data_IF_134094497649
#
_entry.id   IF_134094497649
#
_cell.length_a   1.000
_cell.length_b   1.000
_cell.length_c   1.000
_cell.angle_alpha   90.00
_cell.angle_beta   90.00
_cell.angle_gamma   90.00
#
_symmetry.space_group_name_H-M   'P 1'
#
loop_
_entity.id
_entity.type
_entity.pdbx_description
1 polymer ?
#
# COMPACT_ATOMS: atom_id res chain seq x y z
N UNK A 1 -7.99 1.50 6.23
CA UNK A 1 -7.25 0.13 5.43
C UNK A 1 -7.48 -1.08 6.52
N UNK A 2 -6.57 -1.40 7.19
CA UNK A 2 -6.41 -2.45 8.54
C UNK A 2 -8.24 -2.15 9.20
N UNK A 3 -8.39 -0.77 9.63
CA UNK A 3 -9.65 -0.78 10.11
C UNK A 3 -10.73 -1.36 9.71
N UNK A 4 -10.67 -1.24 8.32
CA UNK A 4 -11.59 -1.56 7.37
C UNK A 4 -12.11 -2.41 5.99
N UNK A 5 -11.47 -3.74 6.57
CA UNK A 5 -11.53 -4.73 6.09
C UNK A 5 -10.76 -5.59 5.12
N UNK A 6 -9.46 -4.76 5.26
CA UNK A 6 -7.87 -5.32 4.25
C UNK A 6 -7.75 -6.63 4.91
N UNK A 7 -7.73 -7.14 6.31
CA UNK A 7 -7.51 -8.14 6.63
C UNK A 7 -8.25 -9.52 6.33
N UNK A 8 -9.60 -8.92 6.34
CA UNK A 8 -10.86 -10.34 5.58
C UNK A 8 -10.97 -10.33 4.31
N UNK A 9 -10.35 -9.15 3.82
CA UNK A 9 -9.93 -9.05 2.21
C UNK A 9 -8.97 -10.09 1.49
N UNK A 10 -7.61 -10.47 2.27
CA UNK A 10 -6.63 -10.70 2.17
C UNK A 10 -6.67 -12.18 2.41
N UNK A 11 -7.26 -12.27 3.77
CA UNK A 11 -7.88 -14.20 3.98
C UNK A 11 -8.77 -14.53 2.76
N UNK A 12 -9.17 -14.29 2.55
CA UNK A 12 -10.16 -14.70 1.61
C UNK A 12 -9.20 -15.13 0.14
N UNK A 13 -8.74 -13.98 -0.34
CA UNK A 13 -8.08 -13.93 -1.16
C UNK A 13 -6.72 -15.32 -1.13
N UNK A 14 -5.90 -15.78 0.07
CA UNK A 14 -5.13 -16.80 0.25
C UNK A 14 -5.95 -18.05 0.31
N UNK A 15 -7.01 -17.93 0.69
CA UNK A 15 -8.08 -19.40 0.69
C UNK A 15 -8.60 -19.62 -0.96
N UNK A 16 -8.40 -18.48 -1.32
CA UNK A 16 -8.91 -18.95 -3.04
C UNK A 16 -7.25 -19.24 -4.34
N UNK A 17 -6.67 -18.71 -4.09
CA UNK A 17 -5.24 -18.58 -4.68
C UNK A 17 -4.30 -19.30 -4.19
N UNK A 18 -3.13 -19.78 -5.22
CA UNK A 18 -2.08 -20.32 -4.58
C UNK A 18 -1.31 -19.86 -3.78
N UNK A 19 -0.42 -19.98 -3.21
CA UNK A 19 0.60 -19.51 -1.95
C UNK A 19 1.46 -18.79 -2.54
N UNK A 20 1.80 -18.86 -4.34
CA UNK A 20 3.33 -17.95 -4.62
C UNK A 20 2.13 -16.84 -5.57
N UNK A 21 0.61 -17.03 -5.69
CA UNK A 21 -0.09 -16.05 -6.25
C UNK A 21 0.32 -14.56 -5.97
N UNK A 22 0.90 -13.70 -6.77
CA UNK A 22 1.10 -12.46 -6.83
C UNK A 22 0.36 -11.74 -6.21
N UNK A 23 -0.76 -11.40 -5.96
CA UNK A 23 -1.98 -10.63 -4.96
C UNK A 23 -1.87 -11.11 -4.01
N UNK A 24 -1.11 -12.30 -3.58
CA UNK A 24 -0.97 -12.51 -2.17
C UNK A 24 0.46 -12.11 -1.52
N UNK A 25 1.57 -10.80 -2.52
CA UNK A 25 2.51 -10.15 -2.31
C UNK A 25 2.09 -8.61 -2.64
N UNK A 26 1.19 -8.27 -2.84
CA UNK A 26 0.86 -6.40 -3.09
C UNK A 26 0.90 -6.16 -1.83
N UNK A 27 1.05 -4.71 -1.67
CA UNK A 27 1.04 -3.90 -1.03
C UNK A 27 0.07 -3.93 -0.34
N UNK A 28 0.03 -4.16 1.36
CA UNK A 28 -0.91 -3.83 1.98
C UNK A 28 -1.67 -5.49 2.09
N UNK A 29 -1.74 -6.90 1.00
CA UNK A 29 -2.47 -7.71 1.35
C UNK A 29 -1.21 -8.52 2.02
N UNK A 30 0.00 -8.47 1.43
CA UNK A 30 1.25 -9.31 2.37
C UNK A 30 1.47 -8.46 3.36
N UNK A 31 1.19 -7.58 4.14
CA UNK A 31 1.21 -7.04 5.23
C UNK A 31 0.06 -7.62 6.39
N UNK A 32 -1.17 -7.57 5.82
CA UNK A 32 -2.66 -7.91 5.69
C UNK A 32 -2.29 -9.66 6.51
N UNK A 33 -2.33 -10.30 5.96
CA UNK A 33 -1.54 -11.65 5.89
C UNK A 33 -0.46 -12.12 6.68
N UNK A 34 0.29 -11.54 7.15
CA UNK A 34 1.72 -11.06 8.14
C UNK A 34 1.07 -11.47 9.48
N UNK A 35 0.17 -9.80 9.49
CA UNK A 35 -0.63 -9.72 10.62
C UNK A 35 -1.51 -10.91 11.14
N UNK A 36 -2.32 -11.40 9.94
CA UNK A 36 -3.25 -12.29 10.97
C UNK A 36 -2.13 -14.07 11.02
N UNK A 37 -1.18 -13.81 10.14
CA UNK A 37 -0.29 -15.13 10.67
C UNK A 37 0.42 -15.07 12.11
N UNK A 38 0.20 -13.68 12.60
CA UNK A 38 1.26 -13.17 14.04
C UNK A 38 2.15 -12.88 14.01
N UNK A 39 3.16 -12.74 12.32
CA UNK A 39 4.14 -12.59 12.12
C UNK A 39 4.51 -10.56 12.44
N UNK A 40 3.09 -10.02 12.30
CA UNK A 40 3.72 -8.58 12.91
C UNK A 40 2.18 -8.52 13.35
N UNK A 41 2.90 -7.36 14.44
CA UNK A 41 1.78 -6.21 15.04
C UNK A 41 0.87 -5.61 13.90
N UNK A 42 -0.11 -5.37 14.58
CA UNK A 42 -1.04 -4.21 14.01
C UNK A 42 -0.19 -2.80 13.52
N UNK A 43 -0.01 -2.52 14.39
CA UNK A 43 1.06 -1.25 14.31
C UNK A 43 2.16 -1.26 13.18
N UNK A 44 3.22 -2.43 13.61
CA UNK A 44 4.35 -2.76 12.62
C UNK A 44 3.62 -2.82 11.06
N UNK A 45 2.02 -3.92 11.00
CA UNK A 45 1.87 -3.75 9.66
C UNK A 45 1.07 -2.56 8.89
N UNK A 46 0.66 -1.65 9.90
CA UNK A 46 0.62 -0.46 9.32
C UNK A 46 1.61 0.59 9.12
N UNK A 47 2.35 0.61 9.88
CA UNK A 47 3.80 1.23 9.31
C UNK A 47 4.63 0.97 7.91
N UNK A 48 4.37 -0.68 7.99
CA UNK A 48 4.92 -1.19 6.85
C UNK A 48 4.29 -1.05 5.62
N UNK A 49 3.34 -1.22 5.53
CA UNK A 49 2.07 -0.77 4.87
C UNK A 49 2.07 0.66 4.00
N UNK A 50 2.44 1.54 5.12
CA UNK A 50 2.68 2.97 4.88
C UNK A 50 3.99 3.38 4.25
N UNK A 51 4.88 2.56 4.79
CA UNK A 51 6.21 3.29 3.91
C UNK A 51 6.40 2.42 2.54
N UNK A 52 5.98 1.49 2.12
CA UNK A 52 6.00 0.30 0.64
C UNK A 52 5.01 1.82 0.54
N UNK A 53 4.14 1.85 0.42
CA UNK A 53 3.14 2.40 -0.76
C UNK A 53 3.96 4.17 -0.66
N UNK A 54 4.69 4.52 0.15
CA UNK A 54 5.55 5.78 0.18
C UNK A 54 6.35 5.90 -0.91
N UNK A 55 7.31 4.52 -0.86
CA UNK A 55 8.31 4.05 -1.52
C UNK A 55 7.61 3.82 -3.22
N UNK A 56 6.77 3.08 -3.32
CA UNK A 56 6.10 2.66 -4.75
C UNK A 56 5.65 4.25 -5.00
N UNK A 57 4.92 5.42 -4.68
CA UNK A 57 4.64 6.19 -4.95
C UNK A 57 5.74 7.08 -5.24
N UNK A 58 6.37 6.96 -4.53
CA UNK A 58 8.16 7.77 -5.18
C UNK A 58 8.70 6.89 -6.29
N UNK A 59 8.72 5.73 -6.53
CA UNK A 59 9.01 4.87 -8.00
C UNK A 59 8.22 5.07 -8.98
N UNK A 60 6.87 5.63 -8.97
CA UNK A 60 6.02 5.98 -9.78
C UNK A 60 6.46 7.30 -10.22
N UNK A 61 6.18 8.28 -9.27
CA UNK A 61 6.45 9.65 -9.68
C UNK A 61 7.95 9.73 -10.63
N UNK A 62 8.72 9.11 -10.16
CA UNK A 62 10.09 8.92 -10.99
C UNK A 62 9.90 8.54 -12.48
N UNK A 63 9.06 7.44 -12.38
CA UNK A 63 9.04 7.06 -14.10
C UNK A 63 7.86 8.00 -14.71
N UNK A 64 6.76 8.46 -14.41
CA UNK A 64 5.88 9.51 -14.81
C UNK A 64 6.83 10.70 -15.03
N UNK A 65 7.81 11.05 -14.65
CA UNK A 65 8.69 12.00 -14.73
C UNK A 65 8.92 11.99 -16.38
N UNK A 66 9.73 10.57 -16.62
CA UNK A 66 10.28 10.69 -17.75
C UNK A 66 9.29 10.58 -19.24
N UNK A 67 7.96 10.55 -18.80
CA UNK A 67 7.06 10.03 -19.78
C UNK A 67 6.59 11.29 -20.25
N UNK A 68 6.85 11.79 -21.95
CA UNK A 68 6.72 13.13 -22.19
C UNK A 68 5.03 13.27 -22.67
N UNK A 69 4.10 12.22 -22.55
CA UNK A 69 2.07 12.43 -22.19
C UNK A 69 1.75 13.03 -20.95
N UNK A 70 3.36 12.90 -19.83
CA UNK A 70 2.73 12.84 -18.10
C UNK A 70 2.50 14.75 -18.11
N UNK A 71 1.62 14.86 -17.59
CA UNK A 71 1.67 16.61 -17.21
C UNK A 71 1.32 16.32 -15.31
N UNK A 72 2.16 17.01 -14.80
CA UNK A 72 1.58 17.18 -13.02
C UNK A 72 0.23 17.61 -13.33
N UNK A 73 -0.59 16.87 -12.71
CA UNK A 73 -2.47 17.95 -12.22
C UNK A 73 -2.02 18.98 -11.49
N UNK A 74 -2.47 19.82 -11.62
CA UNK A 74 -3.06 20.79 -10.70
C UNK A 74 -3.15 20.83 -9.46
N UNK A 75 -2.91 20.99 -8.50
CA UNK A 75 -3.20 21.03 -6.70
C UNK A 75 -4.05 20.80 -6.92
N UNK A 76 -4.55 19.88 -5.50
CA UNK A 76 -5.64 20.08 -5.41
C UNK A 76 -6.59 21.10 -4.65
N UNK A 77 -5.19 21.98 -4.13
CA UNK A 77 -5.44 22.74 -3.22
C UNK A 77 -5.51 22.50 -1.52
N UNK A 78 -5.26 21.29 -1.87
CA UNK A 78 -4.96 20.09 0.00
C UNK A 78 -3.73 20.56 0.67
N UNK A 79 -3.81 21.36 1.93
CA UNK A 79 -2.74 21.36 2.72
C UNK A 79 -1.22 20.52 2.34
N UNK A 80 -0.44 20.76 2.84
CA UNK A 80 0.79 19.91 2.76
C UNK A 80 0.99 19.02 3.19
N UNK A 81 0.94 17.51 3.34
CA UNK A 81 0.98 16.67 4.12
C UNK A 81 1.97 16.82 5.40
N UNK A 82 2.57 17.35 4.66
CA UNK A 82 4.75 17.90 5.68
C UNK A 82 4.18 18.97 6.30
N UNK A 83 2.82 19.77 6.49
CA UNK A 83 2.92 20.80 7.21
C UNK A 83 1.59 20.74 8.22
N UNK A 84 1.84 20.47 9.49
CA UNK A 84 1.52 19.81 10.31
C UNK A 84 0.59 21.39 11.91
N UNK A 85 0.26 22.25 10.71
CA UNK A 85 -0.59 23.03 10.92
C UNK A 85 -1.86 22.56 11.17
#
# INVERSE_FOLDING_TARGET
MFESGIVDEALSLRARLPPEHALLRTIGTAEALALADGALSLADAVARTALRTRQYARRQRTWFKKEPWWSPAEPLGLPDARDPR
#
